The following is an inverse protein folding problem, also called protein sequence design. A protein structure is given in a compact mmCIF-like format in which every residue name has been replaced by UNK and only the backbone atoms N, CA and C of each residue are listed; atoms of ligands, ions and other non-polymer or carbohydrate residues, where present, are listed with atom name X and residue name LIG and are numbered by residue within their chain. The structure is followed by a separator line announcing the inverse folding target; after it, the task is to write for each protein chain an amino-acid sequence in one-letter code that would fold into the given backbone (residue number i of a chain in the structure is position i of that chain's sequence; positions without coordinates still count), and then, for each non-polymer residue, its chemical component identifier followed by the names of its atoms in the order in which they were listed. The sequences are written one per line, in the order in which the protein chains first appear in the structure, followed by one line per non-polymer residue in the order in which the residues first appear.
data_IF_196713840202
#
_entry.id   IF_196713840202
#
_cell.length_a   1.000
_cell.length_b   1.000
_cell.length_c   1.000
_cell.angle_alpha   90.00
_cell.angle_beta   90.00
_cell.angle_gamma   90.00
#
_symmetry.space_group_name_H-M   'P 1'
#
loop_
_entity.id
_entity.type
_entity.pdbx_description
1 polymer ?
#
# COMPACT_ATOMS: atom_id res chain seq x y z
N UNK A 1 3.47 44.91 -10.21
CA UNK A 1 3.60 43.83 -9.04
C UNK A 1 4.98 42.76 -9.44
N UNK A 2 5.90 42.09 -9.82
CA UNK A 2 6.39 41.18 -10.41
C UNK A 2 6.26 39.80 -10.24
N UNK A 3 5.76 38.86 -10.90
CA UNK A 3 5.79 37.42 -10.54
C UNK A 3 6.82 36.72 -9.73
N UNK A 4 7.90 36.98 -10.47
CA UNK A 4 9.33 37.13 -9.39
C UNK A 4 8.83 37.63 -7.92
N UNK A 5 8.40 38.30 -7.55
CA UNK A 5 8.25 38.77 -5.84
C UNK A 5 7.27 38.45 -5.23
N UNK A 6 6.48 37.55 -5.61
CA UNK A 6 5.43 36.67 -5.60
C UNK A 6 5.44 35.39 -4.94
N UNK A 7 6.53 34.68 -5.94
CA UNK A 7 7.20 33.40 -5.32
C UNK A 7 8.41 33.67 -4.69
N UNK A 8 9.20 34.41 -5.15
CA UNK A 8 10.59 34.55 -4.05
C UNK A 8 10.32 34.53 -2.22
N UNK A 9 8.71 34.36 -1.99
CA UNK A 9 8.93 35.25 -0.58
C UNK A 9 8.62 33.50 -0.19
N UNK A 10 9.35 32.91 0.67
CA UNK A 10 8.92 31.38 1.44
C UNK A 10 7.37 31.28 1.71
N UNK A 11 6.95 32.59 2.52
CA UNK A 11 5.68 33.30 2.98
C UNK A 11 4.34 33.23 1.81
N UNK A 12 4.81 33.34 1.09
CA UNK A 12 4.29 33.51 -0.05
C UNK A 12 3.36 32.20 -0.60
N UNK A 13 4.74 30.96 -1.33
CA UNK A 13 4.52 29.72 -1.81
C UNK A 13 3.84 29.09 -0.93
N UNK A 14 3.85 29.17 1.05
CA UNK A 14 3.04 28.22 1.76
C UNK A 14 1.47 28.56 1.67
N UNK A 15 1.53 30.16 1.50
CA UNK A 15 0.07 30.32 1.38
C UNK A 15 -0.56 30.13 0.35
N UNK A 16 0.11 30.11 -0.94
CA UNK A 16 -0.31 29.60 -2.28
C UNK A 16 -0.69 27.79 -1.97
N UNK A 17 0.30 26.61 -1.42
CA UNK A 17 0.21 25.50 -1.35
C UNK A 17 -0.81 25.09 -0.40
N UNK A 18 -1.11 26.25 0.95
CA UNK A 18 -1.99 25.65 1.50
C UNK A 18 -3.50 26.10 1.37
N UNK A 19 -3.49 26.57 0.20
CA UNK A 19 -4.91 26.85 -0.57
C UNK A 19 -5.80 26.00 -1.51
N UNK A 20 -4.64 25.36 -1.73
CA UNK A 20 -4.76 24.05 -2.89
C UNK A 20 -5.82 23.08 -2.25
N UNK A 21 -6.66 22.66 -2.83
CA UNK A 21 -7.85 21.45 -2.69
C UNK A 21 -7.02 20.38 -2.63
N UNK A 22 -5.58 19.96 -2.91
CA UNK A 22 -4.95 18.69 -2.97
C UNK A 22 -3.46 18.56 -1.25
N UNK A 23 -3.43 17.36 -0.55
CA UNK A 23 -2.50 17.58 0.28
C UNK A 23 -1.26 17.18 -0.35
N UNK A 24 -0.24 18.09 -0.23
CA UNK A 24 0.95 18.12 -0.70
C UNK A 24 2.01 18.04 0.66
N UNK A 25 3.00 17.12 0.31
CA UNK A 25 3.74 16.53 1.58
C UNK A 25 5.07 16.79 0.09
N UNK A 26 6.22 17.07 0.84
CA UNK A 26 7.86 17.04 0.48
C UNK A 26 8.40 16.07 1.84
N UNK A 27 9.30 16.00 1.06
CA UNK A 27 10.63 15.03 2.00
C UNK A 27 12.18 15.07 0.94
N UNK A 28 13.15 14.95 2.12
CA UNK A 28 14.44 14.82 1.41
C UNK A 28 14.64 13.19 1.26
N UNK A 29 15.87 13.08 0.79
CA UNK A 29 16.05 11.84 0.28
C UNK A 29 16.44 10.90 1.62
N UNK A 30 16.59 11.12 2.64
CA UNK A 30 15.86 10.66 4.07
C UNK A 30 14.93 10.34 4.56
N UNK A 31 13.88 10.42 3.60
CA UNK A 31 12.79 10.71 3.80
C UNK A 31 11.87 11.45 5.17
N UNK A 32 12.85 12.57 5.44
CA UNK A 32 12.43 13.47 6.47
C UNK A 32 10.98 14.70 5.72
N UNK A 33 9.87 14.64 6.12
CA UNK A 33 8.77 15.19 5.82
C UNK A 33 9.59 16.95 5.94
N UNK A 34 10.15 17.60 4.67
CA UNK A 34 10.25 18.78 5.05
C UNK A 34 8.80 19.47 4.70
N UNK A 35 7.72 19.35 4.65
CA UNK A 35 6.39 20.07 4.31
C UNK A 35 4.99 19.34 4.24
N UNK A 36 4.08 20.08 4.65
CA UNK A 36 2.93 19.35 4.91
C UNK A 36 1.82 20.61 4.77
N UNK A 37 1.31 20.30 4.22
CA UNK A 37 -0.01 21.87 3.91
C UNK A 37 -1.16 21.52 4.55
N UNK A 38 -1.98 22.54 4.44
CA UNK A 38 -3.37 22.31 5.71
C UNK A 38 -4.52 21.30 4.61
N UNK A 39 -4.31 21.21 3.90
CA UNK A 39 -5.21 19.74 3.05
C UNK A 39 -4.51 18.58 3.28
N UNK A 40 -3.10 18.09 3.41
CA UNK A 40 -2.46 16.76 3.71
C UNK A 40 -3.03 16.72 5.52
N UNK A 41 -2.89 17.32 6.32
CA UNK A 41 -3.75 17.86 7.63
C UNK A 41 -4.87 17.36 7.68
N UNK A 42 -6.19 18.17 7.06
CA UNK A 42 -7.38 17.62 6.64
C UNK A 42 -7.23 15.82 6.10
N UNK A 43 -6.54 15.77 5.11
CA UNK A 43 -6.79 14.22 4.81
C UNK A 43 -6.36 13.75 5.64
N UNK A 44 -5.17 13.70 6.32
CA UNK A 44 -4.98 12.32 6.75
C UNK A 44 -4.90 12.48 8.04
N UNK A 45 -5.82 13.70 9.07
CA UNK A 45 -5.68 13.60 10.74
C UNK A 45 -4.86 14.11 11.02
N UNK A 46 -3.37 14.14 10.90
CA UNK A 46 -1.85 14.47 11.24
C UNK A 46 -1.41 15.91 11.01
N UNK A 47 -1.37 16.54 12.51
CA UNK A 47 -1.02 17.90 11.90
C UNK A 47 0.85 18.29 11.65
N UNK A 48 0.99 19.46 11.09
CA UNK A 48 1.79 19.54 10.38
C UNK A 48 2.99 19.61 11.53
N UNK A 49 3.00 20.21 12.64
CA UNK A 49 3.76 19.72 13.98
C UNK A 49 4.08 18.90 14.40
N UNK A 50 3.12 17.51 13.90
CA UNK A 50 3.14 15.92 14.45
C UNK A 50 4.46 15.53 13.01
N UNK A 51 4.26 15.62 12.20
CA UNK A 51 4.96 15.08 11.06
C UNK A 51 6.10 15.72 10.71
N UNK A 52 5.87 17.37 10.57
CA UNK A 52 7.71 17.70 10.24
C UNK A 52 8.85 17.51 10.72
N UNK A 53 9.88 17.00 9.98
CA UNK A 53 11.14 16.94 10.53
C UNK A 53 11.31 14.85 10.73
N UNK A 54 9.72 14.34 11.02
CA UNK A 54 9.60 13.39 10.80
C UNK A 54 10.18 12.67 10.11
N UNK A 55 10.90 10.65 9.89
CA UNK A 55 10.39 9.96 8.67
C UNK A 55 9.05 9.80 8.00
N UNK A 56 8.63 9.84 7.16
CA UNK A 56 7.43 9.76 6.25
C UNK A 56 6.85 8.31 6.56
N UNK A 57 7.39 7.24 6.69
CA UNK A 57 7.53 6.07 7.15
C UNK A 57 6.90 5.98 8.83
N UNK A 58 7.85 6.37 9.76
CA UNK A 58 7.37 6.15 10.80
C UNK A 58 6.52 7.33 10.84
N UNK A 59 5.79 8.22 10.32
CA UNK A 59 4.88 9.21 10.94
C UNK A 59 3.45 9.03 10.43
N UNK A 60 3.06 8.37 9.17
CA UNK A 60 1.94 7.80 8.89
C UNK A 60 1.94 6.09 8.82
N UNK A 61 3.17 5.15 9.09
CA UNK A 61 3.19 4.00 9.03
C UNK A 61 2.59 3.24 6.73
N UNK A 62 1.87 2.51 7.25
CA UNK A 62 1.39 1.88 5.67
C UNK A 62 -0.27 2.03 5.74
N UNK A 63 -0.84 2.77 4.98
CA UNK A 63 -0.47 2.40 3.18
C UNK A 63 -0.10 3.85 2.53
N UNK A 64 0.47 4.74 3.23
CA UNK A 64 0.63 5.73 3.15
C UNK A 64 2.08 6.15 2.30
N UNK A 65 3.14 5.36 2.66
CA UNK A 65 4.38 5.25 2.45
C UNK A 65 4.73 3.68 2.47
N UNK A 66 4.97 3.28 0.69
CA UNK A 66 5.16 1.99 0.08
C UNK A 66 5.48 1.65 -1.22
N UNK A 67 5.60 0.31 -1.60
CA UNK A 67 6.40 0.27 -2.79
C UNK A 67 5.70 0.93 -3.95
N UNK A 68 5.11 2.01 -4.21
CA UNK A 68 4.75 3.14 -5.07
C UNK A 68 5.55 4.40 -4.95
N UNK A 69 6.37 4.28 -3.88
CA UNK A 69 6.80 6.05 -3.26
C UNK A 69 8.24 5.44 -4.34
N UNK A 70 8.74 6.46 -5.17
CA UNK A 70 10.07 6.43 -5.86
C UNK A 70 11.45 6.15 -4.91
N UNK A 71 11.23 6.14 -3.60
CA UNK A 71 12.74 5.79 -2.63
C UNK A 71 12.21 4.61 -1.75
N UNK A 72 11.51 3.80 -2.39
CA UNK A 72 10.97 2.52 -1.63
C UNK A 72 12.31 1.29 -1.93
N UNK A 73 12.68 1.10 -3.16
CA UNK A 73 13.93 0.47 -3.62
C UNK A 73 15.07 1.33 -3.41
N UNK A 74 16.17 0.59 -3.20
CA UNK A 74 17.40 0.85 -3.18
C UNK A 74 18.04 1.77 -4.22
N UNK A 75 17.26 1.58 -5.75
CA UNK A 75 17.53 2.05 -6.75
C UNK A 75 16.49 3.40 -6.82
N UNK A 76 16.18 4.53 -6.70
CA UNK A 76 15.21 5.07 -7.06
C UNK A 76 15.27 4.85 -8.81
N UNK A 77 14.01 4.57 -9.76
CA UNK A 77 13.77 4.60 -10.78
C UNK A 77 13.30 5.85 -10.73
N UNK A 78 14.09 7.05 -11.38
CA UNK A 78 13.81 7.80 -12.42
C UNK A 78 12.25 7.94 -12.75
N UNK A 79 11.25 8.04 -12.52
CA UNK A 79 10.32 8.27 -13.31
C UNK A 79 10.07 9.66 -12.86
N UNK A 80 9.72 10.35 -13.85
CA UNK A 80 9.48 11.76 -13.80
C UNK A 80 8.26 12.29 -13.14
N UNK A 81 7.15 11.10 -13.36
CA UNK A 81 6.03 11.18 -12.23
C UNK A 81 5.57 9.98 -12.67
N UNK A 82 5.13 9.81 -11.17
CA UNK A 82 4.09 8.26 -10.89
C UNK A 82 2.86 8.47 -10.41
N UNK A 83 1.93 8.08 -11.11
CA UNK A 83 0.54 8.50 -10.82
C UNK A 83 -0.26 7.23 -10.10
N UNK A 84 -0.84 6.87 -9.05
CA UNK A 84 -1.55 5.74 -8.63
C UNK A 84 -2.59 5.93 -7.28
N UNK A 85 -3.23 5.20 -6.94
CA UNK A 85 -4.94 5.03 -6.09
C UNK A 85 -3.74 4.56 -5.22
N UNK A 86 -4.18 4.80 -3.90
CA UNK A 86 -3.44 4.37 -2.80
C UNK A 86 -4.99 4.72 -1.45
N UNK A 87 -4.92 3.60 -0.42
CA UNK A 87 -5.95 3.63 0.40
C UNK A 87 -4.86 3.98 1.74
N UNK A 88 -5.88 5.11 2.05
CA UNK A 88 -4.90 5.58 3.47
C UNK A 88 -5.68 5.28 5.03
N UNK A 89 -4.48 4.70 6.05
CA UNK A 89 -5.48 5.12 7.20
C UNK A 89 -5.46 6.83 7.80
N UNK A 90 -6.34 6.99 8.36
CA UNK A 90 -6.24 8.65 9.06
C UNK A 90 -6.00 8.28 10.15
N UNK A 91 -5.01 9.43 11.14
CA UNK A 91 -4.89 8.98 12.28
C UNK A 91 -6.23 8.66 13.64
N UNK A 92 -7.45 8.66 12.78
CA UNK A 92 -8.53 8.47 13.54
C UNK A 92 -8.91 7.13 13.51
N UNK A 93 -8.33 6.71 12.30
CA UNK A 93 -8.54 4.65 11.81
C UNK A 93 -9.33 4.68 10.89
N UNK A 94 -10.19 5.69 10.63
CA UNK A 94 -10.65 5.98 8.86
C UNK A 94 -10.14 5.50 8.07
N UNK A 95 -10.37 4.83 6.99
CA UNK A 95 -10.10 4.35 5.72
C UNK A 95 -10.35 5.53 4.48
N UNK A 96 -9.06 6.39 3.56
CA UNK A 96 -9.53 7.12 2.87
C UNK A 96 -9.06 6.35 1.36
N UNK A 97 -9.21 6.92 0.21
CA UNK A 97 -9.18 6.67 -1.28
C UNK A 97 -8.68 7.97 -1.39
N UNK A 98 -7.18 7.67 -1.40
CA UNK A 98 -6.25 8.91 -2.23
C UNK A 98 -5.42 8.40 -4.00
N UNK A 99 -5.85 9.58 -4.18
CA UNK A 99 -5.32 9.79 -5.81
C UNK A 99 -4.20 10.50 -5.69
N UNK A 100 -2.71 9.48 -5.91
CA UNK A 100 -1.37 10.31 -5.14
C UNK A 100 -0.53 10.68 -6.84
N UNK A 101 -0.06 11.91 -6.97
CA UNK A 101 0.93 11.87 -8.06
C UNK A 101 2.18 12.36 -7.18
N UNK A 102 3.37 11.69 -7.46
CA UNK A 102 4.83 11.52 -6.98
C UNK A 102 5.50 12.19 -8.15
N UNK A 103 6.52 13.07 -8.00
CA UNK A 103 8.06 13.44 -8.70
C UNK A 103 9.12 14.07 -7.68
N UNK A 104 10.40 13.72 -8.50
CA UNK A 104 11.46 14.15 -7.75
C UNK A 104 11.38 15.43 -7.71
N UNK A 105 12.38 16.23 -6.67
CA UNK A 105 12.49 17.42 -6.86
C UNK A 105 13.98 17.57 -6.78
N UNK A 106 14.64 18.63 -8.03
CA UNK A 106 15.43 18.31 -8.43
C UNK A 106 16.23 20.05 -8.48
N UNK A 107 17.25 20.52 -8.02
CA UNK A 107 18.16 22.19 -8.10
C UNK A 107 18.39 22.30 -9.44
N UNK A 108 17.77 22.00 -10.72
CA UNK A 108 17.93 22.03 -11.99
C UNK A 108 18.90 21.69 -12.62
N UNK A 109 20.09 21.30 -12.05
CA UNK A 109 21.43 20.70 -12.48
C UNK A 109 21.32 19.33 -12.76
N UNK A 110 20.49 18.39 -12.41
CA UNK A 110 19.98 17.21 -12.45
C UNK A 110 20.71 16.31 -11.37
N UNK A 111 20.61 17.36 -10.11
CA UNK A 111 21.06 16.64 -8.80
C UNK A 111 19.69 16.65 -7.91
N UNK A 112 19.09 15.64 -7.63
CA UNK A 112 17.66 15.20 -6.61
C UNK A 112 18.22 15.73 -5.69
N UNK A 113 17.41 15.99 -4.87
CA UNK A 113 17.25 16.18 -3.28
C UNK A 113 15.96 15.78 -2.65
N UNK A 114 15.02 15.29 -2.94
CA UNK A 114 13.78 15.15 -2.62
C UNK A 114 12.67 14.50 -3.17
N UNK A 115 11.49 14.39 -2.67
CA UNK A 115 10.29 13.89 -2.96
C UNK A 115 9.41 15.30 -2.86
N UNK A 116 8.25 15.49 -4.04
CA UNK A 116 7.11 16.15 -3.82
C UNK A 116 6.15 14.94 -4.14
N UNK A 117 4.81 14.83 -3.06
CA UNK A 117 4.38 14.10 -3.56
C UNK A 117 2.70 15.25 -3.21
N UNK A 118 2.13 14.63 -3.92
CA UNK A 118 0.34 15.49 -4.19
C UNK A 118 -0.27 14.87 -4.36
N UNK A 119 -1.75 14.80 -3.79
CA UNK A 119 -2.49 13.96 -2.94
C UNK A 119 -4.21 14.59 -2.84
N UNK A 120 -5.66 13.42 -3.66
CA UNK A 120 -6.61 13.97 -3.14
C UNK A 120 -7.35 13.27 -2.91
N UNK A 121 -7.96 13.45 -1.74
CA UNK A 121 -8.77 12.64 -1.38
C UNK A 121 -10.61 12.12 -2.32
N UNK A 122 -10.71 11.19 -2.87
CA UNK A 122 -11.46 10.73 -3.68
C UNK A 122 -12.32 9.60 -3.09
N UNK A 123 -12.31 9.46 -1.76
CA UNK A 123 -13.03 8.81 -1.01
C UNK A 123 -14.33 8.71 -1.24
N UNK A 124 -15.45 10.15 -1.29
CA UNK A 124 -16.47 10.39 -1.53
C UNK A 124 -16.52 9.92 -3.21
N UNK A 125 -15.98 10.32 -4.29
CA UNK A 125 -16.10 10.21 -5.28
C UNK A 125 -16.26 8.55 -5.97
N UNK A 126 -15.16 7.44 -5.29
CA UNK A 126 -15.14 6.42 -5.38
C UNK A 126 -16.22 5.75 -4.85
N UNK A 127 -17.06 6.10 -3.77
CA UNK A 127 -18.25 5.85 -2.62
C UNK A 127 -19.03 6.19 -3.85
N UNK A 128 -19.40 6.77 -4.33
CA UNK A 128 -20.58 7.56 -5.05
C UNK A 128 -20.29 6.65 -6.63
N UNK A 129 -19.18 6.70 -7.10
CA UNK A 129 -19.23 5.89 -8.51
C UNK A 129 -19.48 4.24 -8.14
N UNK A 130 -19.46 3.26 -6.85
CA UNK A 130 -19.92 2.30 -6.22
C UNK A 130 -21.20 2.05 -6.31
N UNK A 131 -21.70 3.03 -5.65
CA UNK A 131 -23.13 3.29 -5.97
C UNK A 131 -23.88 3.67 -6.80
N UNK A 132 -23.51 4.56 -7.71
CA UNK A 132 -23.83 4.36 -9.27
C UNK A 132 -23.33 3.85 -10.22
N UNK A 133 -23.03 2.72 -9.52
CA UNK A 133 -21.89 1.41 -11.25
C UNK A 133 -21.47 2.09 -12.33
N UNK A 134 -20.92 2.99 -11.31
CA UNK A 134 -20.01 3.27 -11.92
C UNK A 134 -18.49 3.15 -12.00
N UNK A 135 -17.98 2.90 -10.90
CA UNK A 135 -16.28 2.07 -10.79
C UNK A 135 -16.27 1.33 -12.01
N UNK A 136 -14.86 1.00 -12.84
CA UNK A 136 -14.63 0.44 -13.75
C UNK A 136 -13.22 -0.32 -12.55
N UNK A 137 -12.95 -0.27 -11.68
CA UNK A 137 -12.22 -1.09 -11.39
C UNK A 137 -12.10 -0.69 -10.03
N UNK A 138 -11.09 -1.76 -8.73
CA UNK A 138 -10.87 -1.65 -7.36
C UNK A 138 -9.78 -2.29 -6.73
N UNK A 139 -8.54 -1.92 -6.14
CA UNK A 139 -7.17 -2.49 -6.08
C UNK A 139 -6.70 -3.28 -7.11
N UNK A 140 -6.26 -2.75 -8.06
CA UNK A 140 -6.06 -3.66 -9.06
C UNK A 140 -7.01 -4.59 -9.99
N UNK A 141 -8.27 -4.43 -9.49
CA UNK A 141 -9.06 -5.87 -10.13
C UNK A 141 -10.06 -5.18 -11.09
N UNK A 142 -9.79 -4.90 -12.40
CA UNK A 142 -10.90 -4.70 -13.22
C UNK A 142 -12.49 -4.95 -13.34
N UNK A 143 -13.22 -4.43 -13.39
CA UNK A 143 -14.92 -4.59 -13.51
C UNK A 143 -15.68 -3.85 -13.22
N UNK A 144 -16.55 -3.61 -14.07
CA UNK A 144 -17.52 -2.42 -13.93
C UNK A 144 -19.31 -3.22 -13.44
N UNK A 145 -19.25 -4.29 -14.26
CA UNK A 145 -20.87 -5.11 -13.55
C UNK A 145 -21.08 -5.03 -12.32
N UNK A 146 -22.05 -5.24 -11.97
CA UNK A 146 -22.84 -4.66 -10.56
C UNK A 146 -22.46 -6.03 -9.65
N UNK A 147 -21.83 -7.44 -9.98
CA UNK A 147 -21.63 -7.98 -8.73
C UNK A 147 -20.06 -7.72 -8.76
N UNK A 148 -19.05 -7.34 -10.09
CA UNK A 148 -18.37 -6.58 -9.53
C UNK A 148 -18.11 -5.45 -8.35
N UNK A 149 -18.98 -4.68 -8.47
CA UNK A 149 -18.93 -4.08 -7.07
C UNK A 149 -19.68 -4.33 -6.09
N UNK A 150 -20.31 -5.59 -6.09
CA UNK A 150 -20.31 -5.90 -4.47
C UNK A 150 -19.38 -6.75 -4.07
N UNK A 151 -18.52 -7.71 -4.89
CA UNK A 151 -17.08 -7.80 -4.49
C UNK A 151 -16.06 -6.91 -3.97
N UNK A 152 -16.41 -5.44 -4.74
CA UNK A 152 -15.28 -4.62 -4.19
C UNK A 152 -15.64 -3.69 -2.69
N UNK A 153 -16.94 -3.79 -2.42
CA UNK A 153 -17.74 -3.57 -1.42
C UNK A 153 -17.41 -5.07 -0.11
N UNK A 154 -17.73 -6.34 -0.91
CA UNK A 154 -16.90 -7.29 0.14
C UNK A 154 -15.48 -6.98 0.52
N UNK A 155 -14.50 -6.95 -0.14
CA UNK A 155 -13.61 -6.87 0.16
C UNK A 155 -13.22 -5.92 0.79
N UNK A 156 -13.30 -4.46 0.73
CA UNK A 156 -13.67 -3.22 1.69
C UNK A 156 -14.11 -3.60 2.88
N UNK A 157 -15.05 -4.67 3.03
CA UNK A 157 -15.90 -4.65 4.23
C UNK A 157 -14.90 -6.05 5.13
N UNK A 158 -14.44 -6.85 4.72
CA UNK A 158 -13.17 -8.28 5.02
C UNK A 158 -12.29 -7.07 5.48
N UNK A 159 -11.46 -6.29 4.59
CA UNK A 159 -10.33 -5.93 5.28
C UNK A 159 -10.12 -4.99 6.39
N UNK A 160 -11.33 -4.52 6.79
CA UNK A 160 -11.37 -3.77 7.91
C UNK A 160 -11.15 -4.57 9.04
N UNK A 161 -11.27 -6.13 9.26
CA UNK A 161 -11.31 -7.18 10.60
C UNK A 161 -10.07 -7.59 10.24
N UNK A 162 -9.65 -8.06 10.87
CA UNK A 162 -8.22 -9.53 11.17
C UNK A 162 -8.72 -10.55 11.64
N UNK A 163 -9.82 -11.23 10.85
CA UNK A 163 -10.37 -12.40 10.67
C UNK A 163 -9.38 -13.13 9.33
N UNK A 164 -9.57 -14.48 9.37
CA UNK A 164 -8.89 -15.54 8.30
C UNK A 164 -10.26 -15.01 7.20
N UNK A 165 -9.91 -14.98 5.59
CA UNK A 165 -10.99 -14.68 5.13
C UNK A 165 -10.88 -16.16 4.21
N UNK A 166 -11.72 -16.72 3.57
CA UNK A 166 -12.06 -17.71 2.82
C UNK A 166 -12.63 -17.25 1.20
N UNK A 167 -11.90 -17.55 0.30
CA UNK A 167 -12.29 -16.54 -1.05
C UNK A 167 -12.16 -17.55 -1.63
N UNK A 168 -13.41 -18.01 -2.33
CA UNK A 168 -13.92 -19.08 -3.11
C UNK A 168 -14.17 -18.81 -4.76
N UNK A 169 -13.89 -19.47 -5.56
CA UNK A 169 -14.32 -19.41 -7.04
C UNK A 169 -13.26 -20.08 -7.97
N UNK A 170 -13.99 -20.29 -9.10
CA UNK A 170 -12.93 -21.03 -10.14
C UNK A 170 -11.95 -21.06 -10.84
N UNK A 171 -11.68 -21.78 -11.02
CA UNK A 171 -9.82 -21.87 -11.21
C UNK A 171 -9.63 -20.38 -12.35
N UNK A 172 -8.69 -19.19 -12.11
CA UNK A 172 -8.63 -18.57 -13.00
C UNK A 172 -9.57 -17.33 -13.12
N UNK A 173 -10.31 -17.62 -12.36
CA UNK A 173 -11.23 -15.88 -11.80
C UNK A 173 -11.02 -15.12 -10.80
N UNK A 174 -9.28 -15.40 -11.05
CA UNK A 174 -8.82 -13.87 -10.11
C UNK A 174 -8.73 -14.07 -8.41
N UNK A 175 -8.61 -14.99 -8.09
CA UNK A 175 -8.62 -15.32 -6.94
C UNK A 175 -7.51 -14.44 -5.84
N UNK A 176 -6.07 -14.81 -6.76
CA UNK A 176 -4.76 -14.14 -5.82
C UNK A 176 -4.80 -12.38 -5.60
N UNK A 177 -5.70 -11.73 -7.21
CA UNK A 177 -6.16 -10.22 -6.91
C UNK A 177 -6.89 -10.24 -5.79
N UNK A 178 -7.98 -10.72 -5.80
CA UNK A 178 -8.98 -10.74 -4.53
C UNK A 178 -7.90 -10.19 -3.21
N UNK A 179 -7.71 -11.61 -2.81
CA UNK A 179 -6.35 -11.58 -1.60
C UNK A 179 -5.68 -10.44 -1.48
N UNK A 180 -5.08 -9.87 -2.88
CA UNK A 180 -4.20 -9.14 -2.45
C UNK A 180 -4.85 -7.84 -2.73
N UNK A 181 -5.85 -7.68 -3.24
CA UNK A 181 -6.86 -6.61 -2.67
C UNK A 181 -6.81 -6.52 -1.35
N UNK A 182 -7.33 -7.78 -0.39
CA UNK A 182 -7.99 -7.34 0.79
C UNK A 182 -6.77 -7.28 1.52
N UNK A 183 -5.20 -7.60 1.46
CA UNK A 183 -4.19 -7.11 1.67
C UNK A 183 -4.22 -5.46 1.68
N UNK A 184 -4.09 -5.26 0.85
CA UNK A 184 -3.88 -3.61 0.79
C UNK A 184 -5.09 -3.06 1.42
N UNK A 185 -6.19 -3.30 1.27
CA UNK A 185 -7.56 -2.78 1.64
C UNK A 185 -7.18 -2.42 3.47
N UNK A 186 -6.49 -3.51 3.88
CA UNK A 186 -6.34 -3.55 5.52
C UNK A 186 -5.50 -2.73 6.12
N UNK A 187 -5.31 -2.46 7.36
CA UNK A 187 -4.32 -2.37 8.20
C UNK A 187 -3.22 -2.68 8.46
N UNK A 188 -3.07 -3.97 7.60
CA UNK A 188 -1.76 -4.51 7.40
C UNK A 188 -1.21 -4.01 5.88
N UNK A 189 -1.58 -3.25 5.45
CA UNK A 189 -0.99 -2.95 3.66
C UNK A 189 -0.20 -2.58 3.31
N UNK A 190 1.06 -2.21 4.08
CA UNK A 190 2.25 -2.26 3.92
C UNK A 190 2.91 -3.03 5.00
N UNK A 191 2.24 -3.98 5.52
CA UNK A 191 3.28 -5.56 5.74
C UNK A 191 3.15 -6.65 5.03
N UNK A 192 4.18 -7.29 5.07
CA UNK A 192 4.90 -8.54 3.96
C UNK A 192 3.20 -9.33 3.80
N UNK A 193 3.26 -9.34 2.21
CA UNK A 193 2.35 -10.30 1.65
C UNK A 193 2.89 -11.03 1.34
N UNK A 194 2.21 -12.79 1.57
CA UNK A 194 3.17 -13.70 1.34
C UNK A 194 2.22 -14.53 0.74
N UNK A 195 2.24 -14.44 -0.85
CA UNK A 195 1.14 -15.68 -1.33
C UNK A 195 2.30 -17.02 -1.15
N UNK A 196 1.53 -18.09 -1.22
CA UNK A 196 1.99 -19.39 -1.48
C UNK A 196 0.88 -20.01 -2.34
N UNK A 197 0.94 -20.85 -3.63
CA UNK A 197 0.05 -22.21 -4.05
C UNK A 197 0.60 -23.16 -3.41
N UNK A 198 -0.45 -24.13 -2.27
CA UNK A 198 -0.05 -25.21 -2.24
C UNK A 198 -0.42 -26.54 -3.29
N UNK A 199 -0.55 -26.43 -4.14
CA UNK A 199 -0.80 -26.99 -5.03
C UNK A 199 0.06 -27.59 -6.10
N UNK A 200 1.03 -26.58 -5.97
CA UNK A 200 2.38 -26.74 -6.80
C UNK A 200 3.88 -26.96 -6.02
N UNK A 201 3.82 -27.24 -4.86
CA UNK A 201 5.08 -27.48 -4.00
C UNK A 201 4.66 -28.92 -3.69
N UNK A 202 6.05 -30.09 -3.96
CA UNK A 202 5.80 -31.32 -3.57
C UNK A 202 5.25 -31.38 -2.14
N UNK A 203 4.97 -32.07 -1.50
CA UNK A 203 3.74 -32.48 -0.48
C UNK A 203 5.26 -32.90 0.89
N UNK A 204 6.68 -33.59 0.15
CA UNK A 204 7.33 -34.09 1.49
C UNK A 204 8.54 -32.37 1.79
N UNK A 205 8.40 -31.64 0.69
CA UNK A 205 8.50 -29.70 0.66
C UNK A 205 7.27 -29.14 1.39
N UNK A 206 6.21 -29.04 1.59
CA UNK A 206 5.19 -27.90 1.43
C UNK A 206 5.48 -27.43 3.42
N UNK A 207 5.78 -28.42 4.02
CA UNK A 207 5.47 -28.38 5.57
C UNK A 207 7.28 -27.45 6.14
N UNK A 208 8.08 -27.84 5.33
CA UNK A 208 9.53 -27.03 5.20
C UNK A 208 9.19 -25.50 4.30
N UNK A 209 8.63 -25.51 3.72
CA UNK A 209 8.19 -23.99 2.82
C UNK A 209 7.45 -23.37 3.78
N UNK A 210 6.17 -23.80 4.61
CA UNK A 210 5.79 -23.17 5.74
C UNK A 210 5.75 -22.65 6.79
N UNK A 211 6.49 -23.67 7.46
CA UNK A 211 7.48 -23.79 8.73
C UNK A 211 8.88 -23.57 8.70
N UNK A 212 9.43 -23.42 7.31
CA UNK A 212 10.79 -23.43 7.80
C UNK A 212 11.91 -24.75 8.19
N UNK A 213 13.14 -24.68 8.13
CA UNK A 213 13.64 -25.55 8.98
C UNK A 213 14.81 -25.27 9.30
N UNK A 214 15.66 -25.87 10.32
CA UNK A 214 17.51 -25.54 10.34
C UNK A 214 18.00 -26.61 9.67
N UNK A 215 19.34 -26.08 9.65
CA UNK A 215 20.12 -26.97 8.69
C UNK A 215 20.48 -28.50 9.09
N UNK A 216 20.19 -29.35 8.78
CA UNK A 216 19.95 -30.86 9.18
C UNK A 216 19.12 -31.19 9.71
N UNK A 217 17.88 -30.74 9.73
CA UNK A 217 16.71 -31.39 9.97
C UNK A 217 16.48 -32.60 9.17
N UNK A 218 16.54 -32.53 7.79
CA UNK A 218 16.07 -33.96 7.03
C UNK A 218 17.56 -33.94 6.05
N UNK A 219 17.43 -34.99 5.13
CA UNK A 219 18.31 -35.15 4.10
C UNK A 219 18.40 -34.17 3.42
N UNK A 220 19.46 -33.40 2.67
CA UNK A 220 18.54 -32.15 1.63
C UNK A 220 18.95 -30.51 2.48
N UNK A 221 18.83 -30.09 3.83
CA UNK A 221 18.62 -29.60 4.78
C UNK A 221 20.07 -28.73 4.56
N UNK A 222 20.46 -28.13 3.57
CA UNK A 222 21.80 -27.64 3.97
C UNK A 222 22.07 -26.23 4.60
N UNK A 223 21.32 -25.35 4.89
CA UNK A 223 20.97 -24.38 5.41
C UNK A 223 19.42 -24.14 5.85
N UNK A 224 19.80 -23.17 6.85
CA UNK A 224 18.19 -22.99 7.78
C UNK A 224 18.13 -22.03 6.52
N UNK A 225 16.29 -21.87 7.28
CA UNK A 225 15.13 -21.35 6.12
C UNK A 225 14.10 -21.15 7.17
N UNK A 226 13.99 -19.51 6.31
CA UNK A 226 12.81 -19.30 7.64
C UNK A 226 11.20 -19.67 6.44
N UNK A 227 10.53 -20.10 7.10
CA UNK A 227 9.02 -20.13 6.96
C UNK A 227 8.31 -19.65 6.36
N UNK A 228 7.48 -19.85 5.31
CA UNK A 228 6.07 -18.70 5.07
C UNK A 228 5.33 -18.17 6.08
N UNK A 229 5.39 -18.19 7.20
CA UNK A 229 4.45 -18.11 8.43
C UNK A 229 5.75 -16.55 9.30
N UNK A 230 6.74 -17.02 9.26
CA UNK A 230 7.82 -15.89 9.79
C UNK A 230 7.75 -15.27 8.86
N UNK A 231 7.96 -15.34 7.25
CA UNK A 231 8.20 -14.11 6.20
C UNK A 231 6.86 -13.36 6.15
N UNK A 232 5.62 -13.86 6.93
CA UNK A 232 4.53 -13.17 7.02
C UNK A 232 4.30 -12.63 8.22
N UNK A 233 4.88 -12.24 9.10
CA UNK A 233 5.14 -11.62 10.29
C UNK A 233 4.70 -10.69 10.88
N UNK A 234 3.40 -10.09 10.95
CA UNK A 234 3.06 -8.90 11.17
C UNK A 234 2.05 -8.40 9.72
N UNK A 235 2.23 -9.47 8.84
CA UNK A 235 1.69 -8.52 7.57
C UNK A 235 0.43 -9.81 6.98
N UNK A 236 0.47 -10.25 6.10
CA UNK A 236 -0.67 -11.75 5.56
C UNK A 236 -0.08 -12.62 4.76
N UNK A 237 -0.34 -13.80 4.87
CA UNK A 237 -0.30 -15.19 4.27
C UNK A 237 -1.30 -15.69 3.69
N UNK A 238 -1.43 -15.58 2.48
CA UNK A 238 -1.95 -16.19 1.22
C UNK A 238 -1.66 -17.20 1.15
N UNK A 239 -2.99 -18.25 1.10
CA UNK A 239 -2.88 -20.12 1.09
C UNK A 239 -4.05 -20.33 -0.23
N UNK A 240 -2.94 -20.37 -1.31
CA UNK A 240 -3.60 -20.74 -2.32
C UNK A 240 -3.92 -22.09 -3.15
N UNK A 241 -5.02 -22.86 -3.38
CA UNK A 241 -5.21 -24.10 -3.26
C UNK A 241 -5.08 -24.91 -2.06
N UNK A 242 -5.64 -24.26 -1.16
CA UNK A 242 -5.17 -24.46 0.30
C UNK A 242 -6.46 -26.24 0.79
N UNK A 243 -7.09 -26.83 0.20
CA UNK A 243 -7.52 -27.98 -0.63
C UNK A 243 -6.98 -29.12 -0.68
N UNK A 244 -5.52 -28.20 -1.70
CA UNK A 244 -4.98 -29.69 -1.86
C UNK A 244 -3.50 -30.25 -0.55
N UNK A 245 -4.03 -29.39 0.44
CA UNK A 245 -3.03 -29.70 1.66
C UNK A 245 -3.48 -31.16 1.90
N UNK A 246 -2.53 -32.08 2.50
CA UNK A 246 -2.80 -33.25 3.03
C UNK A 246 -3.49 -33.30 3.98
N UNK A 247 -4.01 -33.97 4.91
CA UNK A 247 -5.07 -33.93 6.51
C UNK A 247 -3.69 -34.23 7.08
N UNK A 248 -2.89 -34.75 7.42
CA UNK A 248 -1.36 -34.55 8.39
C UNK A 248 -0.83 -33.18 7.90
N UNK A 249 -0.94 -32.63 7.15
CA UNK A 249 -0.31 -31.27 7.02
C UNK A 249 -1.41 -30.06 8.24
N UNK A 250 -2.61 -30.44 7.70
CA UNK A 250 -3.77 -29.47 8.11
C UNK A 250 -3.98 -29.58 9.74
N UNK A 251 -3.18 -30.58 10.57
CA UNK A 251 -3.50 -30.55 11.23
C UNK A 251 -1.93 -29.55 12.77
N UNK A 252 -0.96 -29.40 11.77
CA UNK A 252 0.37 -28.92 12.13
C UNK A 252 0.08 -27.20 12.25
#
# INVERSE_FOLDING_TARGET
MSIDRFISSRKTLKRVLDNLKEGIIAHDLKRRILFFNKEAERITGFSREEVLGKDCHEAFGGPFCGDHCAFFHENPTLVDRDEYTLHITTKAGDIRVIDMSVSCMDDGSGNFFGVLASFQDTTDLVDLQMKTGRLTGFSGIIGNHVKMLQLFQQIRNVAGYDYPVNIYGETGTGKELVASAIHRESQRGNKPFVPINCGAIPEGLIESELFGHIKGAFSGAIRDKKGRFELANGGTLFLDEISELSKPMQVK
#
